data_IF_131974579515
#
_entry.id   IF_131974579515
#
_cell.length_a   1.000
_cell.length_b   1.000
_cell.length_c   1.000
_cell.angle_alpha   90.00
_cell.angle_beta   90.00
_cell.angle_gamma   90.00
#
_symmetry.space_group_name_H-M   'P 1'
#
loop_
_entity.id
_entity.type
_entity.pdbx_description
1 polymer ?
#
# COMPACT_ATOMS: atom_id res chain seq x y z
N UNK A 1 -8.03 0.77 20.78
CA UNK A 1 -7.90 1.21 19.45
C UNK A 1 -6.72 1.75 19.13
N UNK A 2 -6.38 1.52 18.05
CA UNK A 2 -5.36 1.81 17.22
C UNK A 2 -4.21 1.20 16.75
N UNK A 3 -4.37 -0.55 16.68
CA UNK A 3 -2.94 -0.83 15.85
C UNK A 3 -3.22 -0.81 14.71
N UNK A 4 -4.02 -1.22 13.85
CA UNK A 4 -3.88 -1.03 12.73
C UNK A 4 -3.52 0.36 11.79
N UNK A 5 -3.58 1.33 11.82
CA UNK A 5 -3.35 2.39 11.13
C UNK A 5 -1.61 2.51 10.68
N UNK A 6 -0.96 2.11 11.26
CA UNK A 6 1.03 1.83 11.55
C UNK A 6 1.02 0.59 10.45
N UNK A 7 0.27 -0.02 9.99
CA UNK A 7 0.70 -1.29 9.76
C UNK A 7 0.68 -1.00 7.62
N UNK A 8 2.00 -1.43 7.84
CA UNK A 8 2.92 -1.11 6.59
C UNK A 8 1.72 -2.06 5.76
N UNK A 9 1.44 -1.70 4.85
CA UNK A 9 0.81 -1.84 3.53
C UNK A 9 1.16 -2.42 2.15
N UNK A 10 2.38 -1.70 2.27
CA UNK A 10 3.10 -1.77 0.62
C UNK A 10 4.55 -1.55 1.14
N UNK A 11 5.68 -2.27 1.46
CA UNK A 11 7.12 -2.11 1.91
C UNK A 11 7.63 -1.74 0.38
N UNK A 12 7.51 -1.72 -0.51
CA UNK A 12 7.73 -1.16 -2.00
C UNK A 12 7.98 0.38 -1.58
N UNK A 13 6.85 1.11 -1.57
CA UNK A 13 6.37 2.41 -1.74
C UNK A 13 6.37 2.95 -0.51
N UNK A 14 5.94 1.50 0.84
CA UNK A 14 6.34 2.54 2.16
C UNK A 14 4.49 2.71 2.64
N UNK A 15 3.84 2.36 1.99
CA UNK A 15 2.00 3.20 2.25
C UNK A 15 1.93 2.29 3.38
N UNK A 16 1.26 2.97 4.53
CA UNK A 16 0.59 2.41 5.54
C UNK A 16 -1.25 2.15 5.21
N UNK A 17 -2.00 1.22 6.27
CA UNK A 17 -3.21 1.39 6.22
C UNK A 17 -3.38 3.08 6.46
N UNK A 18 -3.22 3.84 7.38
CA UNK A 18 -3.47 5.28 7.80
C UNK A 18 -3.32 5.92 6.15
N UNK A 19 -2.09 5.92 5.44
CA UNK A 19 -2.47 6.48 4.40
C UNK A 19 -3.26 6.19 3.09
N UNK A 20 -3.79 5.07 3.14
CA UNK A 20 -4.91 4.18 2.23
C UNK A 20 -6.21 4.67 2.80
N UNK A 21 -6.60 5.04 4.17
CA UNK A 21 -7.63 5.25 4.35
C UNK A 21 -8.11 7.08 4.11
N UNK A 22 -6.52 7.96 4.43
CA UNK A 22 -6.58 9.03 4.11
C UNK A 22 -6.84 9.33 2.22
N UNK A 23 -6.27 8.48 1.22
CA UNK A 23 -5.99 8.81 0.11
C UNK A 23 -7.77 8.15 0.24
N UNK A 24 -8.45 7.45 0.32
CA UNK A 24 -9.41 6.93 0.51
C UNK A 24 -10.44 8.14 0.80
N UNK A 25 -10.45 8.77 2.04
CA UNK A 25 -11.12 9.83 2.43
C UNK A 25 -11.01 11.00 1.28
N UNK A 26 -9.58 11.00 0.49
CA UNK A 26 -9.47 12.69 -0.33
C UNK A 26 -10.19 12.26 -1.44
N UNK A 27 -10.34 10.82 -1.57
CA UNK A 27 -10.93 10.90 -3.37
C UNK A 27 -12.37 10.13 -3.60
N UNK A 28 -13.19 10.09 -2.18
CA UNK A 28 -14.58 9.86 -2.52
C UNK A 28 -14.65 8.22 -2.29
N UNK A 29 -13.71 8.00 -1.23
CA UNK A 29 -13.86 6.09 -1.47
C UNK A 29 -12.91 5.60 -2.23
N UNK A 30 -12.33 6.13 -3.08
CA UNK A 30 -11.23 5.44 -4.50
C UNK A 30 -10.11 5.53 -3.90
N UNK A 31 -8.81 4.13 -3.81
CA UNK A 31 -7.77 4.30 -3.28
C UNK A 31 -6.95 4.58 -4.74
N UNK A 32 -5.93 5.16 -5.04
CA UNK A 32 -5.52 5.47 -6.02
C UNK A 32 -4.10 5.07 -5.49
N UNK A 33 -3.76 5.28 -4.01
CA UNK A 33 -2.55 4.23 -4.01
C UNK A 33 -2.93 2.82 -4.07
N UNK A 34 -3.81 2.66 -3.58
CA UNK A 34 -3.86 0.98 -4.06
C UNK A 34 -3.72 0.60 -5.49
N UNK A 35 -4.57 1.52 -6.30
CA UNK A 35 -4.34 1.26 -7.94
C UNK A 35 -2.73 1.46 -8.06
N UNK A 36 -2.22 2.36 -7.86
CA UNK A 36 -0.66 2.39 -8.09
C UNK A 36 0.01 1.12 -7.93
N UNK A 37 -0.01 0.62 -6.78
CA UNK A 37 0.86 -0.84 -5.85
C UNK A 37 0.04 -1.76 -7.07
N UNK A 38 -1.21 -2.17 -7.35
CA UNK A 38 -1.60 -3.06 -8.80
C UNK A 38 -0.84 -2.90 -9.44
N UNK A 39 -1.00 -1.63 -9.91
CA UNK A 39 -0.21 -1.38 -11.43
C UNK A 39 1.33 -1.43 -11.44
N UNK A 40 1.62 -1.41 -10.52
CA UNK A 40 3.42 -1.58 -9.92
C UNK A 40 3.25 -2.81 -10.12
N UNK A 41 3.06 -3.62 -9.35
CA UNK A 41 2.61 -5.17 -9.67
C UNK A 41 2.72 -5.67 -10.41
N UNK A 42 1.27 -5.42 -11.51
CA UNK A 42 1.16 -6.08 -12.57
C UNK A 42 2.55 -5.18 -13.76
N UNK A 43 3.48 -4.34 -13.69
CA UNK A 43 4.22 -4.26 -14.47
C UNK A 43 5.61 -4.83 -13.98
N UNK A 44 5.43 -5.66 -12.96
CA UNK A 44 7.05 -6.23 -12.69
C UNK A 44 7.47 -5.37 -11.59
N UNK A 45 7.67 -4.26 -11.57
CA UNK A 45 8.32 -3.59 -10.81
C UNK A 45 8.25 -3.57 -9.29
N UNK A 46 7.53 -4.36 -8.93
CA UNK A 46 7.31 -4.58 -7.53
C UNK A 46 8.55 -4.93 -6.91
N UNK A 47 9.29 -4.64 -5.90
CA UNK A 47 10.42 -5.80 -5.34
C UNK A 47 9.45 -6.61 -4.21
N UNK A 48 8.73 -7.21 -3.93
CA UNK A 48 7.94 -7.69 -2.92
C UNK A 48 8.65 -9.28 -1.93
N UNK A 49 9.55 -9.47 -2.71
CA UNK A 49 10.45 -10.74 -2.98
C UNK A 49 11.71 -10.37 -2.16
N UNK A 50 12.15 -9.09 -2.06
CA UNK A 50 13.29 -8.32 -1.46
C UNK A 50 12.92 -7.74 0.06
N UNK A 51 11.86 -6.67 -0.59
CA UNK A 51 11.41 -5.52 0.58
C UNK A 51 10.67 -6.07 1.71
N UNK A 52 9.53 -6.78 1.13
CA UNK A 52 8.94 -7.66 2.09
C UNK A 52 9.34 -8.67 2.81
N UNK A 53 9.37 -8.27 4.31
CA UNK A 53 9.65 -9.10 4.95
C UNK A 53 8.90 -10.78 5.27
N UNK A 54 7.78 -10.78 4.35
CA UNK A 54 6.77 -11.88 4.01
C UNK A 54 7.20 -12.54 2.45
N UNK A 55 8.31 -11.92 1.96
CA UNK A 55 8.36 -12.54 0.83
C UNK A 55 7.55 -12.31 -0.43
N UNK A 56 6.58 -11.96 -0.05
CA UNK A 56 5.25 -12.21 -0.94
C UNK A 56 4.36 -11.31 -1.23
#
# INVERSE_FOLDING_TARGET
MGESADKQVCWCFGYTVADIEADLARNAGRSTLMEGIAAAKAAGGCRCAEVNPRGR
#
